data_IF_684212204304
#
_entry.id   IF_684212204304
#
_cell.length_a   1.000
_cell.length_b   1.000
_cell.length_c   1.000
_cell.angle_alpha   90.00
_cell.angle_beta   90.00
_cell.angle_gamma   90.00
#
_symmetry.space_group_name_H-M   'P 1'
#
loop_
_entity.id
_entity.type
_entity.pdbx_description
1 polymer ?
#
# COMPACT_ATOMS: atom_id res chain seq x y z
N UNK A 1 -3.60 -19.34 -2.84
CA UNK A 1 -2.64 -18.47 -2.51
C UNK A 1 -2.23 -18.36 -1.36
N UNK A 2 -0.97 -18.54 -1.43
CA UNK A 2 -0.53 -17.87 0.62
C UNK A 2 -0.57 -16.48 0.33
N UNK A 3 -1.59 -16.11 1.53
CA UNK A 3 -2.06 -14.83 1.98
C UNK A 3 -0.96 -14.00 1.97
N UNK A 4 0.40 -14.82 2.97
CA UNK A 4 1.34 -14.43 3.84
C UNK A 4 2.20 -14.20 2.61
N UNK A 5 2.49 -14.38 1.76
CA UNK A 5 3.12 -13.70 0.39
C UNK A 5 2.38 -12.66 -0.35
N UNK A 6 1.64 -12.39 -0.18
CA UNK A 6 0.64 -11.34 -0.83
C UNK A 6 0.45 -10.34 0.13
N UNK A 7 0.22 -10.55 1.29
CA UNK A 7 0.51 -9.56 2.21
C UNK A 7 1.85 -9.19 2.51
N UNK A 8 3.19 -9.85 2.27
CA UNK A 8 4.47 -8.92 2.57
C UNK A 8 4.92 -8.40 0.94
N UNK A 9 4.66 -9.04 -0.18
CA UNK A 9 3.94 -8.02 -1.30
C UNK A 9 3.61 -6.14 -1.19
N UNK A 10 2.50 -6.27 -0.29
CA UNK A 10 1.85 -5.36 -0.42
C UNK A 10 3.20 -4.19 1.23
N UNK A 11 3.53 -4.46 1.59
CA UNK A 11 4.61 -3.95 2.31
C UNK A 11 5.63 -3.76 2.16
N UNK A 12 5.98 -4.55 0.80
CA UNK A 12 7.40 -3.74 0.22
C UNK A 12 7.00 -3.09 -0.63
N UNK A 13 6.17 -3.07 -1.32
CA UNK A 13 5.38 -1.63 -1.80
C UNK A 13 5.07 -0.43 -1.10
N UNK A 14 5.04 -0.40 -0.07
CA UNK A 14 4.62 0.47 0.83
C UNK A 14 6.00 0.70 1.34
N UNK A 15 6.81 0.10 1.70
CA UNK A 15 8.27 0.88 2.16
C UNK A 15 9.03 1.70 0.81
N UNK A 16 9.09 1.33 -0.34
CA UNK A 16 9.64 1.39 -1.58
C UNK A 16 9.16 3.00 -2.09
N UNK A 17 7.91 2.92 -1.65
CA UNK A 17 7.15 4.54 -1.43
C UNK A 17 7.92 5.14 -0.69
N UNK A 18 7.78 4.54 0.23
CA UNK A 18 8.42 5.43 1.59
C UNK A 18 9.80 5.85 1.52
N UNK A 19 10.70 5.05 1.09
CA UNK A 19 12.16 5.35 0.84
C UNK A 19 12.23 6.35 0.01
N UNK A 20 11.52 6.22 -1.71
CA UNK A 20 10.99 7.59 -2.73
C UNK A 20 11.01 8.58 -2.14
N UNK A 21 10.25 8.63 -0.88
CA UNK A 21 10.08 9.83 0.40
C UNK A 21 11.17 10.17 0.74
N UNK A 22 11.68 9.65 1.45
CA UNK A 22 12.64 9.92 1.83
C UNK A 22 14.36 9.98 1.16
N UNK A 23 13.95 9.43 -0.12
CA UNK A 23 15.04 9.97 -0.90
C UNK A 23 15.14 11.38 -1.51
N UNK A 24 14.17 11.85 -2.06
CA UNK A 24 13.62 13.00 -2.03
C UNK A 24 13.62 14.06 -1.35
N UNK A 25 13.12 13.97 -0.02
CA UNK A 25 13.46 14.85 1.10
C UNK A 25 14.93 14.92 1.33
N UNK A 26 15.77 14.10 1.21
CA UNK A 26 16.80 14.38 1.81
C UNK A 26 17.93 14.97 0.27
N UNK A 27 17.69 14.84 -1.20
CA UNK A 27 18.18 15.47 -2.12
C UNK A 27 17.65 16.64 -1.91
N UNK A 28 16.33 17.54 -1.01
CA UNK A 28 15.65 18.41 -1.24
C UNK A 28 16.61 19.31 -0.11
N UNK A 29 16.89 18.66 1.03
CA UNK A 29 18.01 18.58 2.57
C UNK A 29 19.34 19.08 2.24
N UNK A 30 19.65 18.16 1.02
CA UNK A 30 21.57 18.69 0.72
C UNK A 30 20.96 19.72 -0.15
N UNK A 31 20.11 20.55 -1.11
CA UNK A 31 20.07 21.75 -2.22
C UNK A 31 19.94 22.83 -0.70
N UNK A 32 18.99 22.57 0.28
CA UNK A 32 18.85 23.79 1.03
C UNK A 32 19.96 24.32 1.58
N UNK A 33 20.48 22.84 2.38
CA UNK A 33 21.96 23.26 3.25
C UNK A 33 23.24 23.14 2.19
N UNK A 34 23.26 23.53 0.90
CA UNK A 34 23.81 24.34 0.01
C UNK A 34 23.97 25.38 -0.05
N UNK A 35 22.77 26.14 -0.75
CA UNK A 35 22.79 27.24 -0.25
C UNK A 35 22.61 28.27 0.99
N UNK A 36 22.85 27.32 2.16
CA UNK A 36 22.57 28.05 3.38
C UNK A 36 24.48 27.85 3.65
N UNK A 37 25.31 27.65 2.74
CA UNK A 37 26.68 27.34 2.75
C UNK A 37 27.20 26.31 3.66
N UNK A 38 26.51 25.07 3.97
CA UNK A 38 26.87 24.40 5.28
C UNK A 38 27.35 23.37 4.48
N UNK A 39 28.79 23.14 3.60
CA UNK A 39 29.16 22.43 2.44
C UNK A 39 29.09 20.67 3.23
N UNK A 40 29.66 21.14 4.84
CA UNK A 40 30.19 19.61 5.03
C UNK A 40 28.85 19.20 5.31
N UNK A 41 27.91 19.39 5.95
CA UNK A 41 26.35 19.13 6.25
C UNK A 41 25.32 18.47 4.57
N UNK A 42 25.63 19.55 3.84
CA UNK A 42 24.93 19.01 2.45
C UNK A 42 25.78 17.66 1.78
N UNK A 43 27.39 17.81 1.82
CA UNK A 43 27.70 16.79 1.42
C UNK A 43 27.09 15.25 2.33
N UNK A 44 26.54 14.73 3.78
CA UNK A 44 26.08 14.11 4.49
C UNK A 44 25.22 14.22 3.97
N UNK A 45 24.10 15.10 3.93
CA UNK A 45 22.75 14.77 3.24
C UNK A 45 22.78 14.04 1.27
N UNK A 46 23.65 14.37 0.76
CA UNK A 46 23.82 13.67 -0.45
C UNK A 46 24.19 12.17 0.20
N UNK A 47 25.36 11.64 0.71
CA UNK A 47 25.71 10.62 0.84
C UNK A 47 24.25 9.78 1.55
N UNK A 48 23.54 10.22 2.56
CA UNK A 48 22.04 9.80 2.96
C UNK A 48 21.12 9.03 1.72
N UNK A 49 21.35 10.35 1.13
CA UNK A 49 20.50 10.15 -0.24
C UNK A 49 20.88 8.77 -0.94
N UNK A 50 22.32 9.04 -1.32
CA UNK A 50 23.04 8.02 -2.23
C UNK A 50 22.83 6.59 -1.16
N UNK A 51 23.17 6.28 -0.27
CA UNK A 51 22.61 4.82 0.68
C UNK A 51 21.56 4.61 0.56
N UNK A 52 20.41 5.69 0.62
CA UNK A 52 18.55 5.20 0.46
C UNK A 52 18.20 4.82 -0.72
N UNK A 53 19.02 5.65 -2.10
CA UNK A 53 19.00 5.07 -3.69
C UNK A 53 19.58 3.06 -3.33
N UNK A 54 20.80 3.33 -2.93
CA UNK A 54 20.91 1.82 -3.15
C UNK A 54 19.83 1.03 -2.38
N UNK A 55 19.15 1.13 -1.23
CA UNK A 55 18.19 0.67 -0.75
C UNK A 55 17.19 0.46 -1.21
N UNK A 56 16.39 1.26 -2.22
CA UNK A 56 15.66 1.29 -3.16
C UNK A 56 15.62 0.37 -4.35
N UNK A 57 16.78 0.02 -4.66
CA UNK A 57 17.32 -0.44 -5.93
C UNK A 57 17.03 -2.24 -5.11
N UNK A 58 17.83 -2.71 -4.07
CA UNK A 58 17.61 -3.84 -3.65
C UNK A 58 15.91 -4.53 -3.11
N UNK A 59 15.21 -3.57 -2.54
CA UNK A 59 13.97 -3.48 -2.26
C UNK A 59 13.30 -3.67 -3.55
N UNK A 60 13.51 -3.30 -4.87
CA UNK A 60 12.73 -3.57 -6.00
C UNK A 60 13.19 -4.76 -6.53
N UNK A 61 14.40 -5.07 -6.43
CA UNK A 61 14.83 -6.71 -6.98
C UNK A 61 14.05 -7.63 -6.20
N UNK A 62 13.93 -7.53 -4.81
CA UNK A 62 13.14 -8.17 -4.02
C UNK A 62 11.66 -8.23 -4.35
N UNK A 63 11.09 -6.96 -4.60
CA UNK A 63 9.49 -7.12 -4.82
C UNK A 63 9.44 -8.01 -6.19
N UNK A 64 10.49 -7.38 -7.42
CA UNK A 64 10.29 -8.10 -8.92
C UNK A 64 10.38 -9.65 -8.95
N UNK A 65 11.20 -10.18 -7.56
CA UNK A 65 10.95 -11.92 -7.14
C UNK A 65 10.11 -11.98 -7.04
N UNK A 66 9.24 -11.78 -5.81
CA UNK A 66 8.08 -12.45 -5.31
C UNK A 66 7.11 -11.61 -6.20
N UNK A 67 6.83 -10.48 -6.75
CA UNK A 67 6.00 -10.79 -7.88
C UNK A 67 5.85 -11.55 -9.38
N UNK A 68 7.24 -12.34 -9.23
CA UNK A 68 7.39 -13.08 -10.47
C UNK A 68 6.74 -14.41 -9.67
N UNK A 69 6.99 -14.71 -8.82
CA UNK A 69 6.45 -16.27 -7.63
C UNK A 69 4.73 -16.07 -7.86
N UNK A 70 4.02 -14.79 -7.25
CA UNK A 70 2.68 -14.44 -7.62
C UNK A 70 2.14 -14.50 -8.76
N UNK A 71 3.27 -14.33 -10.02
CA UNK A 71 2.03 -13.74 -11.69
C UNK A 71 2.36 -15.51 -12.21
N UNK A 72 2.95 -16.74 -11.36
CA UNK A 72 2.85 -17.83 -12.05
C UNK A 72 1.61 -19.00 -11.55
N UNK A 73 0.50 -17.86 -11.05
CA UNK A 73 -0.90 -18.26 -10.72
C UNK A 73 -1.89 -17.43 -11.75
N UNK A 74 -1.06 -16.71 -12.73
CA UNK A 74 -2.67 -15.85 -13.29
C UNK A 74 -3.76 -16.45 -13.85
N UNK A 75 -3.73 -18.17 -14.15
CA UNK A 75 -4.43 -18.93 -14.38
C UNK A 75 -5.73 -19.33 -13.58
N UNK A 76 -5.45 -19.12 -12.15
CA UNK A 76 -6.33 -19.49 -11.15
C UNK A 76 -7.43 -18.12 -11.09
N UNK A 77 -8.34 -18.86 -11.19
CA UNK A 77 -10.03 -18.30 -11.14
C UNK A 77 -9.87 -17.47 -9.38
N UNK A 78 -10.46 -16.74 -9.10
CA UNK A 78 -10.58 -16.27 -7.81
C UNK A 78 -11.91 -15.51 -8.43
N UNK A 79 -12.82 -15.88 -6.80
CA UNK A 79 -14.27 -15.31 -6.50
C UNK A 79 -13.98 -14.41 -5.86
N UNK A 80 -15.06 -13.41 -5.89
CA UNK A 80 -14.98 -12.17 -5.32
C UNK A 80 -14.93 -12.70 -3.25
N UNK A 81 -15.57 -13.09 -3.28
CA UNK A 81 -14.82 -13.58 -1.62
C UNK A 81 -14.13 -13.86 -1.40
N UNK A 82 -13.10 -14.40 -2.20
CA UNK A 82 -11.70 -15.09 -2.08
C UNK A 82 -10.81 -13.36 -1.96
N UNK A 83 -11.35 -12.33 -2.69
CA UNK A 83 -10.98 -10.86 -3.15
C UNK A 83 -10.84 -10.61 -1.78
N UNK A 84 -11.93 -10.18 -1.22
CA UNK A 84 -12.34 -9.47 -0.51
C UNK A 84 -12.07 -10.27 0.93
N UNK A 85 -11.64 -11.75 1.26
CA UNK A 85 -11.33 -11.92 2.28
C UNK A 85 -9.51 -11.63 2.54
N UNK A 86 -9.22 -11.87 1.21
CA UNK A 86 -7.51 -11.09 0.89
C UNK A 86 -7.20 -9.80 1.51
N UNK A 87 -8.15 -8.82 0.66
CA UNK A 87 -8.02 -7.70 1.45
C UNK A 87 -8.26 -6.99 2.69
N UNK A 88 -9.56 -8.06 3.39
CA UNK A 88 -9.90 -8.22 4.83
C UNK A 88 -8.74 -8.38 5.88
N UNK A 89 -7.84 -9.74 5.61
CA UNK A 89 -6.97 -10.43 6.26
C UNK A 89 -5.53 -9.23 6.44
N UNK A 90 -4.86 -9.11 4.85
CA UNK A 90 -3.89 -8.19 4.27
C UNK A 90 -4.29 -6.67 5.52
N UNK A 91 -4.95 -6.30 5.15
CA UNK A 91 -5.68 -4.81 6.06
C UNK A 91 -5.92 -5.00 7.30
N UNK A 92 -6.44 -5.94 7.94
CA UNK A 92 -6.32 -6.10 9.79
C UNK A 92 -4.61 -6.06 10.27
N UNK A 93 -3.76 -7.52 9.28
CA UNK A 93 -2.51 -7.32 9.44
C UNK A 93 -2.05 -5.83 9.78
N UNK A 94 -1.88 -5.01 8.86
CA UNK A 94 -1.07 -4.18 8.85
C UNK A 94 -1.70 -3.13 9.49
N UNK A 95 -3.44 -3.13 9.87
CA UNK A 95 -3.66 -1.87 10.95
C UNK A 95 -2.96 -2.35 12.63
N UNK A 96 -2.54 -3.55 12.87
CA UNK A 96 -2.14 -4.31 13.63
C UNK A 96 -0.73 -3.85 13.61
N UNK A 97 0.40 -4.17 13.16
CA UNK A 97 1.43 -3.28 12.53
C UNK A 97 1.55 -1.99 13.07
N UNK A 98 0.84 -1.10 12.89
CA UNK A 98 0.74 -0.24 13.44
C UNK A 98 0.07 0.22 14.67
N UNK A 99 -0.10 -1.05 15.38
CA UNK A 99 -0.67 -0.82 16.45
C UNK A 99 -1.94 0.07 16.98
N UNK A 100 -2.69 0.29 15.50
CA UNK A 100 -3.92 0.29 15.38
C UNK A 100 -5.03 -0.63 15.59
N UNK A 101 -6.67 -0.11 16.32
CA UNK A 101 -7.79 -1.34 16.24
C UNK A 101 -8.47 -0.81 15.29
N UNK A 102 -8.49 -1.53 14.62
CA UNK A 102 -9.81 -1.13 12.84
C UNK A 102 -10.27 -2.00 13.11
N UNK A 103 -11.85 -2.19 12.97
CA UNK A 103 -12.40 -3.33 12.30
C UNK A 103 -12.87 -2.80 11.05
N UNK A 104 -12.33 -4.35 10.09
CA UNK A 104 -12.15 -4.04 8.76
C UNK A 104 -14.44 -4.73 8.20
N UNK A 105 -14.63 -4.60 7.46
CA UNK A 105 -16.02 -5.11 7.22
C UNK A 105 -15.82 -4.77 5.53
N UNK A 106 -16.35 -6.90 4.99
CA UNK A 106 -16.18 -6.22 3.80
C UNK A 106 -17.68 -7.08 3.16
N UNK A 107 -18.47 -6.36 2.99
CA UNK A 107 -19.76 -6.86 2.20
C UNK A 107 -19.51 -6.79 0.75
N UNK A 108 -20.59 -7.63 0.35
CA UNK A 108 -21.25 -7.47 -1.42
C UNK A 108 -22.21 -8.50 -2.07
N UNK A 109 -23.19 -7.55 -2.65
CA UNK A 109 -24.41 -7.94 -2.94
C UNK A 109 -24.24 -9.06 -4.65
N UNK A 110 -22.81 -9.22 -4.81
CA UNK A 110 -22.36 -9.76 -6.05
C UNK A 110 -21.76 -11.04 -5.58
N UNK A 111 -22.06 -11.71 -6.50
CA UNK A 111 -21.01 -13.66 -6.55
C UNK A 111 -20.56 -13.78 -7.80
N UNK A 112 -19.48 -13.19 -8.25
CA UNK A 112 -18.54 -13.70 -9.98
C UNK A 112 -17.20 -13.94 -9.35
N UNK A 113 -16.40 -14.61 -10.36
CA UNK A 113 -15.26 -14.87 -10.63
C UNK A 113 -14.44 -13.87 -11.39
N UNK A 114 -13.21 -13.88 -11.20
CA UNK A 114 -12.08 -12.80 -11.81
C UNK A 114 -10.72 -13.87 -12.13
N UNK A 115 -9.98 -13.74 -13.12
CA UNK A 115 -8.82 -14.14 -13.65
C UNK A 115 -7.86 -13.06 -12.92
N UNK A 116 -7.09 -11.93 -13.38
CA UNK A 116 -6.81 -11.25 -12.93
C UNK A 116 -7.08 -10.31 -11.58
N UNK A 117 -6.47 -10.63 -10.00
CA UNK A 117 -6.99 -10.14 -9.63
C UNK A 117 -5.59 -8.80 -8.84
N UNK A 118 -4.55 -8.79 -9.65
CA UNK A 118 -3.57 -8.27 -9.57
C UNK A 118 -3.43 -7.20 -9.05
N UNK A 119 -3.95 -6.47 -10.24
CA UNK A 119 -3.97 -4.59 -10.59
C UNK A 119 -5.06 -4.29 -9.67
N UNK A 120 -6.20 -4.90 -9.54
CA UNK A 120 -7.06 -4.65 -8.38
C UNK A 120 -7.11 -4.01 -6.97
N UNK A 121 -6.36 -5.64 -6.96
CA UNK A 121 -5.82 -5.81 -5.39
C UNK A 121 -4.59 -4.67 -4.94
N UNK A 122 -4.13 -4.43 -6.12
CA UNK A 122 -3.19 -3.15 -5.77
C UNK A 122 -4.03 -1.44 -5.73
N UNK A 123 -4.79 -1.21 -6.21
CA UNK A 123 -5.56 -0.07 -6.40
C UNK A 123 -6.56 -0.45 -4.76
N UNK A 124 -7.34 -1.52 -4.69
CA UNK A 124 -8.27 -1.24 -3.15
C UNK A 124 -7.11 -1.43 -1.79
N UNK A 125 -5.95 -2.03 -1.95
CA UNK A 125 -4.90 -1.81 -0.73
C UNK A 125 -4.44 -0.33 -0.41
N UNK A 126 -4.11 0.52 -1.48
CA UNK A 126 -3.76 1.49 -1.80
C UNK A 126 -4.85 2.30 -0.56
N UNK A 127 -6.29 2.34 -1.21
CA UNK A 127 -7.42 2.89 -0.72
C UNK A 127 -7.52 2.29 1.11
N UNK A 128 -7.30 1.33 1.24
CA UNK A 128 -7.30 0.74 2.89
C UNK A 128 -6.37 0.95 3.50
N UNK A 129 -4.92 1.44 3.01
CA UNK A 129 -4.04 1.15 3.49
C UNK A 129 -4.19 3.07 3.71
N UNK A 130 -4.67 3.95 3.15
CA UNK A 130 -5.07 5.61 3.22
C UNK A 130 -6.36 5.58 4.63
N UNK A 131 -6.70 5.18 4.26
CA UNK A 131 -8.04 4.72 5.15
C UNK A 131 -7.39 4.54 6.47
N UNK A 132 -6.40 3.14 6.89
CA UNK A 132 -6.29 2.90 7.75
C UNK A 132 -5.28 3.76 8.61
N UNK A 133 -4.57 4.43 7.99
CA UNK A 133 -3.39 5.54 8.12
C UNK A 133 -4.20 6.90 8.68
N UNK A 134 -5.18 7.44 7.75
CA UNK A 134 -5.89 8.47 8.38
C UNK A 134 -6.84 8.14 9.55
N UNK A 135 -7.30 7.12 10.19
CA UNK A 135 -7.44 6.65 11.48
C UNK A 135 -6.59 6.87 12.77
N UNK A 136 -6.54 7.54 13.28
CA UNK A 136 -5.64 8.02 14.33
C UNK A 136 -5.20 6.77 15.51
N UNK A 137 -6.66 5.99 15.68
CA UNK A 137 -6.11 4.45 16.84
C UNK A 137 -6.55 3.78 16.63
N UNK A 138 -8.53 3.75 16.71
CA UNK A 138 -9.69 3.24 16.34
C UNK A 138 -10.55 3.85 15.62
N UNK A 139 -11.10 2.96 14.83
CA UNK A 139 -11.63 3.17 13.75
C UNK A 139 -12.54 1.86 13.23
N UNK A 140 -13.35 2.26 12.03
CA UNK A 140 -14.11 1.28 11.38
C UNK A 140 -13.78 1.59 10.06
N UNK A 141 -13.49 0.12 9.06
CA UNK A 141 -13.18 0.57 7.35
C UNK A 141 -14.17 -0.37 6.50
N UNK A 142 -15.42 0.23 5.79
CA UNK A 142 -16.50 -0.75 5.22
C UNK A 142 -15.66 -0.49 3.91
N UNK A 143 -15.14 -2.03 3.28
CA UNK A 143 -15.27 -2.22 1.61
C UNK A 143 -16.45 -2.56 1.25
N UNK A 144 -17.56 -2.11 0.87
CA UNK A 144 -18.57 -2.22 0.20
C UNK A 144 -18.40 -2.90 -1.86
N UNK A 145 -18.99 -3.79 -2.02
CA UNK A 145 -19.02 -4.03 -3.30
C UNK A 145 -20.46 -4.23 -4.19
N UNK A 146 -20.77 -3.38 -5.12
CA UNK A 146 -21.95 -3.95 -6.00
C UNK A 146 -21.84 -3.44 -7.32
N UNK A 147 -22.87 -3.65 -8.49
CA UNK A 147 -22.85 -3.34 -9.75
C UNK A 147 -24.22 -2.80 -10.28
N UNK A 148 -24.05 -1.95 -10.65
CA UNK A 148 -24.68 -1.30 -11.65
C UNK A 148 -24.44 -0.99 -12.92
N UNK A 149 -25.71 -1.44 -13.83
CA UNK A 149 -25.46 -1.52 -15.33
C UNK A 149 -24.18 -2.49 -15.60
N UNK A 150 -23.03 -2.16 -16.17
CA UNK A 150 -22.13 -2.60 -16.67
C UNK A 150 -20.88 -2.58 -15.60
N UNK A 151 -21.21 -1.96 -14.63
CA UNK A 151 -19.49 -1.33 -13.41
C UNK A 151 -19.86 -2.09 -12.71
N UNK A 152 -19.23 -2.49 -11.97
CA UNK A 152 -18.35 -2.61 -10.54
C UNK A 152 -18.19 -1.95 -9.99
N UNK A 153 -18.32 -1.51 -8.87
CA UNK A 153 -17.82 -0.43 -7.49
C UNK A 153 -16.88 -1.17 -6.37
N UNK A 154 -16.10 -0.71 -6.22
CA UNK A 154 -15.20 -1.01 -4.83
C UNK A 154 -15.33 0.19 -4.27
N UNK A 155 -16.01 0.15 -3.00
CA UNK A 155 -16.39 1.47 -2.12
C UNK A 155 -15.40 1.22 -1.02
N UNK A 156 -14.43 2.01 -0.53
CA UNK A 156 -14.13 2.32 0.90
C UNK A 156 -14.77 2.87 1.45
N UNK A 157 -15.07 3.06 2.28
CA UNK A 157 -15.27 4.12 3.57
C UNK A 157 -15.08 3.97 5.12
N UNK A 158 -14.32 4.89 5.39
CA UNK A 158 -13.72 5.31 7.19
C UNK A 158 -14.11 6.66 7.41
N UNK A 159 -14.42 5.82 9.28
CA UNK A 159 -14.62 6.72 10.25
C UNK A 159 -13.35 7.35 10.22
N UNK A 160 -12.56 7.90 9.93
CA UNK A 160 -11.30 8.96 9.80
C UNK A 160 -11.93 10.36 9.91
N UNK A 161 -10.87 11.26 10.22
CA UNK A 161 -11.40 12.62 10.22
C UNK A 161 -11.64 13.29 9.18
N UNK A 162 -11.43 12.92 8.05
CA UNK A 162 -11.65 12.98 6.56
C UNK A 162 -10.46 13.91 5.83
N UNK A 163 -10.24 14.47 4.45
CA UNK A 163 -9.55 15.37 3.93
C UNK A 163 -10.29 16.79 4.41
N UNK A 164 -9.62 17.68 4.67
CA UNK A 164 -9.91 19.17 4.89
C UNK A 164 -10.06 19.54 3.15
N UNK A 165 -10.91 20.32 2.86
CA UNK A 165 -10.93 21.09 1.80
C UNK A 165 -9.83 22.03 1.76
N UNK A 166 -8.56 22.10 0.70
CA UNK A 166 -8.36 22.95 0.79
C UNK A 166 -8.90 23.74 -0.62
#
# INVERSE_FOLDING_TARGET
MDSNLYVESLYIQKAMNEIEQITSNSYQLYRELQQANLRAHSMQALLLAQQIHEVKKDTERIFAGISKLLLHKEHQEYTLNDVLHLVTTANSQYAALLNKTITIQATSDENFTMLRITPLLAIINNLMSNAIEAIAQQGTIILHVHSEHEYTYFTVTDDGPGMSAE
#
